data_IF_064857705457
#
_entry.id   IF_064857705457
#
_cell.length_a   1.000
_cell.length_b   1.000
_cell.length_c   1.000
_cell.angle_alpha   90.00
_cell.angle_beta   90.00
_cell.angle_gamma   90.00
#
_symmetry.space_group_name_H-M   'P 1'
#
loop_
_entity.id
_entity.type
_entity.pdbx_description
1 polymer ?
#
# COMPACT_ATOMS: atom_id res chain seq x y z
N UNK A 1 -37.69 -49.00 2.96
CA UNK A 1 -36.76 -49.14 3.00
C UNK A 1 -35.49 -48.85 1.71
N UNK A 2 -35.83 -48.81 0.72
CA UNK A 2 -34.98 -48.27 -0.52
C UNK A 2 -34.22 -46.67 -0.29
N UNK A 3 -35.43 -45.88 0.29
CA UNK A 3 -35.27 -44.64 0.51
C UNK A 3 -34.09 -44.40 0.97
N UNK A 4 -33.71 -44.98 2.32
CA UNK A 4 -33.04 -45.12 3.30
C UNK A 4 -31.78 -45.54 2.43
N UNK A 5 -31.20 -46.37 2.15
CA UNK A 5 -30.34 -46.75 1.75
C UNK A 5 -29.52 -45.69 0.81
N UNK A 6 -29.74 -44.83 -0.38
CA UNK A 6 -29.36 -43.92 -1.35
C UNK A 6 -29.32 -42.71 -0.22
N UNK A 7 -29.85 -42.64 0.30
CA UNK A 7 -29.12 -41.07 1.44
C UNK A 7 -27.55 -41.66 2.73
N UNK A 8 -27.90 -42.62 2.96
CA UNK A 8 -26.51 -43.48 3.79
C UNK A 8 -25.24 -43.69 3.22
N UNK A 9 -25.55 -44.23 1.89
CA UNK A 9 -24.43 -44.19 0.93
C UNK A 9 -24.12 -42.79 -0.18
N UNK A 10 -24.60 -41.97 -0.06
CA UNK A 10 -24.15 -40.37 -0.08
C UNK A 10 -23.46 -39.67 0.87
N UNK A 11 -24.46 -39.93 2.02
CA UNK A 11 -23.41 -39.13 3.09
C UNK A 11 -21.59 -40.02 3.25
N UNK A 12 -21.81 -41.53 3.04
CA UNK A 12 -20.62 -41.97 3.12
C UNK A 12 -19.19 -41.63 2.12
N UNK A 13 -20.06 -41.86 0.71
CA UNK A 13 -19.22 -41.30 0.02
C UNK A 13 -18.77 -39.64 0.03
N UNK A 14 -19.89 -39.08 0.44
CA UNK A 14 -19.62 -37.35 0.49
C UNK A 14 -17.81 -37.33 1.61
N UNK A 15 -18.59 -38.21 2.67
CA UNK A 15 -17.50 -38.37 3.88
C UNK A 15 -15.51 -38.60 3.64
N UNK A 16 -16.25 -39.94 3.03
CA UNK A 16 -14.37 -40.67 2.08
C UNK A 16 -13.99 -39.64 1.10
N UNK A 17 -14.34 -38.71 0.12
CA UNK A 17 -14.00 -37.54 -0.66
C UNK A 17 -13.64 -36.48 0.28
N UNK A 18 -14.23 -35.91 1.20
CA UNK A 18 -13.41 -35.14 2.06
C UNK A 18 -12.27 -35.53 2.74
N UNK A 19 -12.34 -36.70 3.48
CA UNK A 19 -11.27 -37.42 3.95
C UNK A 19 -9.71 -37.28 3.27
N UNK A 20 -10.40 -38.04 1.89
CA UNK A 20 -9.08 -38.01 0.87
C UNK A 20 -8.23 -36.74 0.59
N UNK A 21 -9.43 -35.50 0.22
CA UNK A 21 -8.86 -34.58 0.10
C UNK A 21 -8.48 -33.79 1.06
N UNK A 22 -8.72 -33.70 2.26
CA UNK A 22 -7.87 -33.19 3.67
C UNK A 22 -6.34 -34.23 4.59
N UNK A 23 -6.52 -35.31 3.85
CA UNK A 23 -5.51 -36.16 3.83
C UNK A 23 -4.63 -36.36 2.96
N UNK A 24 -4.50 -35.07 1.61
CA UNK A 24 -4.18 -34.97 0.47
C UNK A 24 -2.64 -33.63 1.18
N UNK A 25 -3.96 -33.02 1.17
CA UNK A 25 -3.55 -31.59 2.00
C UNK A 25 -2.09 -31.89 3.02
N UNK A 26 -3.09 -32.28 4.00
CA UNK A 26 -2.26 -32.93 4.73
C UNK A 26 -0.75 -33.29 5.07
N UNK A 27 -0.75 -34.56 3.60
CA UNK A 27 0.49 -34.87 3.27
C UNK A 27 1.09 -34.38 2.16
N UNK A 28 0.78 -32.96 1.57
CA UNK A 28 1.50 -31.85 0.74
C UNK A 28 2.33 -30.85 1.50
N UNK A 29 1.43 -30.62 2.91
CA UNK A 29 2.11 -29.70 3.83
C UNK A 29 3.61 -30.41 4.77
N UNK A 30 3.44 -31.47 5.19
CA UNK A 30 4.51 -32.60 5.39
C UNK A 30 5.63 -32.56 4.77
N UNK A 31 5.14 -32.27 3.81
CA UNK A 31 6.43 -32.70 2.56
C UNK A 31 7.08 -31.61 1.95
N UNK A 32 6.16 -30.42 2.03
CA UNK A 32 7.00 -29.21 2.14
C UNK A 32 7.48 -29.01 3.05
N UNK A 33 7.34 -28.95 4.51
CA UNK A 33 8.37 -28.87 5.64
C UNK A 33 9.50 -29.66 5.82
N UNK A 34 9.05 -30.81 5.28
CA UNK A 34 10.64 -31.64 4.92
C UNK A 34 11.29 -31.07 3.86
N UNK A 35 10.99 -30.80 2.86
CA UNK A 35 11.97 -29.89 2.05
C UNK A 35 12.46 -28.81 2.78
N UNK A 36 11.69 -28.07 3.29
CA UNK A 36 12.51 -26.60 3.76
C UNK A 36 13.32 -26.82 5.23
N UNK A 37 12.94 -27.95 6.13
CA UNK A 37 14.10 -28.37 7.01
C UNK A 37 15.32 -29.06 6.08
N UNK A 38 15.31 -30.03 5.18
CA UNK A 38 16.55 -30.53 4.37
C UNK A 38 17.36 -28.77 4.25
N UNK A 39 16.47 -28.05 3.27
CA UNK A 39 16.75 -26.91 2.57
C UNK A 39 17.39 -26.02 4.03
N UNK A 40 17.28 -25.70 4.96
CA UNK A 40 17.92 -25.10 6.34
C UNK A 40 19.28 -26.02 6.90
N UNK A 41 18.90 -27.53 6.29
CA UNK A 41 20.49 -28.63 6.95
C UNK A 41 21.19 -28.34 5.64
N UNK A 42 21.09 -28.18 4.75
CA UNK A 42 21.96 -27.84 3.31
C UNK A 42 22.97 -26.81 3.34
N UNK A 43 22.23 -26.02 3.80
CA UNK A 43 22.53 -23.93 3.78
C UNK A 43 23.69 -24.06 4.79
N UNK A 44 25.00 -24.54 4.81
CA UNK A 44 26.12 -24.07 5.49
C UNK A 44 26.14 -22.73 5.43
N UNK A 45 26.39 -22.35 6.77
CA UNK A 45 27.17 -20.64 7.29
C UNK A 45 28.42 -20.86 6.13
N UNK A 46 28.69 -19.88 5.64
CA UNK A 46 29.93 -19.56 4.35
C UNK A 46 30.40 -18.23 5.49
N UNK A 47 31.23 -18.33 6.45
CA UNK A 47 32.04 -17.48 6.90
C UNK A 47 31.97 -16.68 6.13
N UNK A 48 31.95 -15.47 6.72
CA UNK A 48 32.68 -14.46 5.29
C UNK A 48 31.85 -12.85 5.89
N UNK A 49 32.17 -12.72 6.98
CA UNK A 49 32.35 -10.96 7.84
C UNK A 49 33.12 -10.35 6.39
N UNK A 50 32.70 -9.03 6.26
CA UNK A 50 33.41 -8.07 5.66
C UNK A 50 33.83 -7.04 7.31
N UNK A 51 34.47 -7.25 7.52
CA UNK A 51 35.12 -5.74 8.62
C UNK A 51 34.42 -4.63 8.37
N UNK A 52 33.92 -3.69 9.17
CA UNK A 52 33.57 -2.21 9.23
C UNK A 52 35.46 -1.70 9.48
N UNK A 53 35.87 -1.14 8.48
CA UNK A 53 36.92 0.30 8.66
C UNK A 53 36.37 1.40 8.96
N UNK A 54 35.96 1.84 10.12
CA UNK A 54 36.22 3.43 10.46
C UNK A 54 37.47 3.99 10.49
N UNK A 55 37.42 5.11 9.70
CA UNK A 55 38.84 6.01 9.53
C UNK A 55 38.48 7.65 9.63
N UNK A 56 38.71 7.90 11.22
CA UNK A 56 38.57 9.10 11.62
C UNK A 56 39.59 10.52 10.95
N UNK A 57 38.90 11.43 10.87
CA UNK A 57 39.49 12.42 11.11
C UNK A 57 40.09 13.05 10.21
N UNK A 58 41.27 14.61 9.92
CA UNK A 58 40.60 15.56 9.21
C UNK A 58 41.64 16.03 8.03
N UNK A 59 41.61 16.86 6.84
CA UNK A 59 42.86 17.47 6.75
C UNK A 59 42.40 19.50 6.17
N UNK A 60 42.64 20.11 6.94
CA UNK A 60 42.58 21.33 6.82
C UNK A 60 43.47 22.00 6.02
N UNK A 61 43.27 22.22 4.46
CA UNK A 61 44.38 23.09 4.08
C UNK A 61 43.94 24.50 3.88
N UNK A 62 44.78 25.16 4.73
CA UNK A 62 45.05 26.80 4.36
C UNK A 62 46.57 26.87 4.17
N UNK A 63 46.72 28.44 3.02
CA UNK A 63 47.80 29.22 2.74
C UNK A 63 48.18 28.95 1.32
N UNK A 64 48.81 30.02 0.30
CA UNK A 64 48.69 31.24 0.66
C UNK A 64 48.94 31.94 -0.94
N UNK A 65 48.64 33.07 -1.15
CA UNK A 65 48.62 34.72 -2.14
C UNK A 65 48.98 33.65 -3.43
N UNK A 66 49.35 34.84 -4.49
CA UNK A 66 49.19 36.37 -4.48
C UNK A 66 48.49 37.15 -6.13
N UNK A 67 48.66 38.21 -5.71
CA UNK A 67 48.53 39.03 -6.56
C UNK A 67 47.74 40.15 -6.69
N UNK A 68 47.90 41.55 -5.98
CA UNK A 68 47.19 42.48 -6.17
C UNK A 68 48.33 43.35 -7.24
N UNK A 69 47.62 43.78 -8.34
CA UNK A 69 47.33 45.41 -7.75
C UNK A 69 45.97 45.89 -9.00
N UNK A 70 45.54 47.30 -8.16
CA UNK A 70 45.23 48.66 -8.47
C UNK A 70 44.09 49.28 -8.23
N UNK A 71 43.80 50.35 -7.38
CA UNK A 71 42.45 51.54 -6.87
C UNK A 71 42.40 51.90 -8.02
N UNK A 72 41.08 52.35 -7.99
CA UNK A 72 40.19 53.20 -8.76
C UNK A 72 38.87 53.54 -7.31
N UNK A 73 39.14 54.45 -7.44
CA UNK A 73 37.65 55.34 -6.20
C UNK A 73 36.09 55.26 -7.00
N UNK A 74 35.60 55.24 -6.15
CA UNK A 74 34.09 55.80 -6.05
C UNK A 74 33.16 54.65 -6.64
N UNK A 75 32.33 54.57 -5.96
CA UNK A 75 30.88 55.23 -5.46
C UNK A 75 30.14 54.61 -4.73
N UNK A 76 29.20 55.21 -3.54
CA UNK A 76 28.50 55.10 -2.68
C UNK A 76 27.26 53.94 -3.11
N UNK A 77 27.08 52.59 -2.83
CA UNK A 77 26.56 51.59 -3.11
C UNK A 77 25.48 51.27 -1.74
N UNK A 78 24.52 51.49 -1.82
CA UNK A 78 23.51 51.06 -0.45
C UNK A 78 23.52 49.97 -0.33
N UNK A 79 23.84 49.34 1.07
CA UNK A 79 23.37 47.67 0.61
C UNK A 79 22.26 47.48 0.80
N UNK A 80 22.31 46.23 -0.22
CA UNK A 80 20.79 45.48 -0.80
C UNK A 80 19.93 45.07 0.67
N UNK A 81 18.80 45.31 0.37
CA UNK A 81 17.82 45.02 1.70
C UNK A 81 17.84 43.39 1.17
N UNK A 82 17.88 42.95 2.72
CA UNK A 82 18.14 41.57 3.35
C UNK A 82 16.53 41.02 2.90
N UNK A 83 16.53 40.40 1.55
CA UNK A 83 15.46 39.47 1.34
C UNK A 83 15.58 38.34 1.89
N UNK A 84 15.03 38.19 3.40
CA UNK A 84 14.76 36.89 3.77
C UNK A 84 13.84 36.37 3.24
N UNK A 85 13.36 34.98 2.73
CA UNK A 85 12.45 34.62 2.25
C UNK A 85 11.67 34.44 3.85
N UNK A 86 10.78 35.53 3.62
CA UNK A 86 9.34 35.32 4.63
C UNK A 86 9.03 33.80 4.58
N UNK A 87 9.88 33.35 5.29
CA UNK A 87 9.15 31.84 6.10
C UNK A 87 7.81 31.78 6.33
N UNK A 88 6.86 31.43 5.31
CA UNK A 88 5.70 31.41 5.23
C UNK A 88 4.81 30.23 6.39
N UNK A 89 5.23 30.47 7.33
CA UNK A 89 3.92 29.96 8.27
C UNK A 89 2.85 29.64 8.30
N UNK A 90 2.52 28.45 7.19
CA UNK A 90 1.47 28.10 7.15
C UNK A 90 1.50 27.29 8.03
N UNK A 91 0.61 27.18 9.26
CA UNK A 91 -0.13 26.39 9.86
C UNK A 91 -0.99 25.62 9.17
N UNK A 92 -0.94 24.49 8.09
CA UNK A 92 -1.75 23.86 7.95
C UNK A 92 -3.12 23.39 8.63
N UNK A 93 -3.86 23.67 7.84
CA UNK A 93 -5.44 23.37 8.61
C UNK A 93 -5.41 21.78 9.03
N UNK A 94 -5.89 21.51 10.09
CA UNK A 94 -6.31 19.95 10.10
C UNK A 94 -6.79 19.22 8.53
N UNK A 95 -6.28 18.60 7.92
CA UNK A 95 -7.35 18.26 6.93
C UNK A 95 -7.21 19.02 5.57
N UNK A 96 -6.31 19.76 5.14
CA UNK A 96 -5.82 20.45 4.01
C UNK A 96 -5.26 19.20 3.04
N UNK A 97 -5.28 19.15 1.94
CA UNK A 97 -4.90 18.59 0.80
C UNK A 97 -3.50 18.33 0.94
N UNK A 98 -2.44 17.27 0.95
CA UNK A 98 -1.18 16.75 1.14
C UNK A 98 -0.63 17.87 -0.30
N UNK A 99 0.44 18.53 0.16
CA UNK A 99 1.64 18.18 -1.58
C UNK A 99 1.58 17.38 -1.73
N UNK A 100 1.91 16.89 -3.55
CA UNK A 100 2.91 15.56 -3.97
C UNK A 100 3.89 15.38 -2.96
N UNK A 101 4.98 16.27 -2.56
CA UNK A 101 5.92 15.72 -2.13
C UNK A 101 5.92 15.14 -0.62
N UNK A 102 4.91 15.97 -0.22
CA UNK A 102 4.13 15.13 1.33
C UNK A 102 3.67 13.85 0.99
N UNK A 103 3.23 13.30 0.36
CA UNK A 103 2.34 12.40 -0.24
C UNK A 103 3.12 11.22 -0.88
N UNK A 104 4.47 11.84 -1.39
CA UNK A 104 5.38 10.77 -1.65
C UNK A 104 6.41 10.39 -0.65
N UNK A 105 6.69 11.21 0.18
CA UNK A 105 7.32 10.95 1.51
C UNK A 105 6.58 9.73 2.33
N UNK A 106 5.12 10.10 2.60
CA UNK A 106 4.50 9.34 3.35
C UNK A 106 4.40 7.92 2.37
N UNK A 107 4.45 7.80 0.83
CA UNK A 107 4.28 6.27 0.40
C UNK A 107 5.92 5.77 0.43
N UNK A 108 7.04 6.16 0.71
CA UNK A 108 8.31 5.78 1.10
C UNK A 108 8.45 5.05 2.46
N UNK A 109 7.59 5.76 3.26
CA UNK A 109 7.35 4.81 4.48
C UNK A 109 6.44 3.81 5.00
N UNK A 110 5.39 3.89 4.03
CA UNK A 110 4.45 2.59 3.48
C UNK A 110 4.77 1.17 2.87
N UNK A 111 3.47 0.59 3.02
CA UNK A 111 4.60 -0.71 2.48
C UNK A 111 4.37 -1.29 1.34
N UNK A 112 3.65 0.14 0.48
CA UNK A 112 3.66 -0.38 -0.94
C UNK A 112 5.34 -0.57 -1.78
N UNK A 113 5.33 -1.34 -2.62
CA UNK A 113 6.47 -1.36 -3.53
C UNK A 113 6.59 -0.22 -4.11
N UNK A 114 7.45 0.13 -4.66
CA UNK A 114 8.60 1.62 -4.98
C UNK A 114 7.69 1.45 -6.65
N UNK A 115 7.74 0.67 -7.63
CA UNK A 115 7.34 0.01 -8.67
C UNK A 115 5.59 0.18 -8.46
N UNK A 116 5.27 0.59 -7.43
CA UNK A 116 3.65 1.12 -7.65
C UNK A 116 3.17 2.44 -6.77
N UNK A 117 3.97 3.30 -6.41
CA UNK A 117 4.14 4.56 -5.94
C UNK A 117 2.95 5.32 -6.68
N UNK A 118 3.56 5.39 -8.25
CA UNK A 118 3.25 6.57 -9.16
C UNK A 118 1.77 6.15 -9.38
N UNK A 119 1.21 4.49 -9.48
CA UNK A 119 -0.21 3.94 -9.70
C UNK A 119 -1.23 4.30 -8.46
N UNK A 120 -0.58 4.35 -7.29
CA UNK A 120 -0.95 4.66 -5.59
C UNK A 120 -1.17 6.34 -5.52
N UNK A 121 -0.53 6.84 -5.83
CA UNK A 121 -0.37 8.44 -5.80
C UNK A 121 -1.48 8.91 -6.90
N UNK A 122 -1.81 8.13 -8.32
CA UNK A 122 -3.16 8.56 -9.20
C UNK A 122 -4.36 7.88 -8.19
N UNK A 123 -4.48 6.61 -7.99
CA UNK A 123 -5.80 6.86 -7.10
C UNK A 123 -6.16 7.43 -5.72
N UNK A 124 -4.77 7.81 -4.83
CA UNK A 124 -5.10 8.30 -3.72
C UNK A 124 -5.80 9.92 -4.34
N UNK A 125 -4.93 10.52 -5.15
CA UNK A 125 -5.48 12.02 -6.02
C UNK A 125 -7.23 11.91 -6.80
N UNK A 126 -7.40 10.78 -7.28
CA UNK A 126 -8.79 10.03 -8.05
C UNK A 126 -9.49 10.30 -7.17
N UNK A 127 -9.24 9.48 -5.26
CA UNK A 127 -10.15 8.94 -4.32
C UNK A 127 -10.65 10.64 -3.62
N UNK A 128 -9.48 11.36 -2.58
CA UNK A 128 -9.48 11.72 -2.63
C UNK A 128 -8.99 13.32 -2.28
N UNK A 129 -8.08 13.27 -3.92
CA UNK A 129 -7.35 14.92 -4.02
C UNK A 129 -6.21 14.89 -3.03
N UNK A 130 -5.82 13.92 -2.55
CA UNK A 130 -4.89 13.60 -1.24
C UNK A 130 -5.46 14.22 0.18
N UNK A 131 -6.67 14.46 0.11
CA UNK A 131 -7.02 14.81 1.17
C UNK A 131 -7.05 14.11 2.46
N UNK A 132 -6.54 13.79 3.61
CA UNK A 132 -6.52 12.79 4.77
C UNK A 132 -7.53 12.10 5.74
N UNK A 133 -8.73 13.49 5.61
CA UNK A 133 -9.83 13.19 6.64
C UNK A 133 -11.08 13.25 5.60
N UNK A 134 -10.50 13.13 4.30
CA UNK A 134 -12.01 12.72 3.18
C UNK A 134 -13.14 11.58 3.60
N UNK A 135 -14.14 11.87 3.96
CA UNK A 135 -15.38 11.52 3.44
C UNK A 135 -15.76 10.87 2.60
N UNK A 136 -16.34 9.65 1.88
CA UNK A 136 -16.92 9.36 0.86
C UNK A 136 -18.46 9.16 1.40
N UNK A 137 -19.20 9.37 0.50
CA UNK A 137 -20.98 8.57 0.98
C UNK A 137 -20.85 7.06 0.60
N UNK A 138 -20.30 6.41 1.23
CA UNK A 138 -20.47 5.10 1.15
C UNK A 138 -19.49 4.39 2.28
N UNK A 139 -19.51 4.88 3.46
CA UNK A 139 -18.51 5.05 4.57
C UNK A 139 -16.81 4.61 4.11
N UNK A 140 -16.67 5.41 2.72
CA UNK A 140 -15.01 5.41 2.37
C UNK A 140 -14.53 6.62 3.25
N UNK A 141 -12.97 5.96 3.64
CA UNK A 141 -12.51 6.89 4.55
C UNK A 141 -10.94 7.19 3.97
N UNK A 142 -10.12 8.44 4.19
CA UNK A 142 -9.02 8.60 3.85
C UNK A 142 -8.49 9.37 2.75
N UNK A 143 -7.23 9.25 2.57
CA UNK A 143 -6.46 9.73 1.44
C UNK A 143 -6.81 7.67 0.06
N UNK A 144 -6.98 7.16 0.44
CA UNK A 144 -7.38 5.80 -0.57
C UNK A 144 -8.37 5.32 -0.30
N UNK A 145 -9.70 6.39 0.59
CA UNK A 145 -11.25 6.25 0.55
C UNK A 145 -11.62 4.57 0.38
N UNK A 146 -10.63 4.27 1.74
CA UNK A 146 -10.84 2.89 2.23
C UNK A 146 -12.09 3.02 2.76
N UNK A 147 -13.12 1.36 2.45
CA UNK A 147 -14.68 1.32 3.25
C UNK A 147 -14.61 0.78 4.52
N UNK A 148 -14.51 1.61 5.70
CA UNK A 148 -15.19 0.85 7.05
C UNK A 148 -15.71 0.07 7.12
N UNK A 149 -16.66 -0.03 6.70
CA UNK A 149 -17.83 -1.51 6.65
C UNK A 149 -17.35 -2.66 6.38
N UNK A 150 -16.61 -2.30 5.12
CA UNK A 150 -16.47 -3.84 4.83
C UNK A 150 -14.88 -4.37 5.15
N UNK A 151 -13.92 -3.22 5.89
CA UNK A 151 -12.73 -3.51 6.75
C UNK A 151 -12.98 -3.35 8.12
N UNK A 152 -14.05 -3.16 8.82
CA UNK A 152 -14.24 -2.18 10.00
C UNK A 152 -13.45 -4.12 11.77
N UNK A 153 -13.56 -4.93 11.68
CA UNK A 153 -12.68 -5.52 12.49
C UNK A 153 -11.32 -5.35 12.45
N UNK A 154 -10.84 -5.27 11.19
CA UNK A 154 -9.26 -4.63 11.19
C UNK A 154 -9.06 -4.03 11.52
N UNK A 155 -9.71 -2.47 11.03
CA UNK A 155 -9.52 -0.63 11.33
C UNK A 155 -9.85 -0.49 12.48
N UNK A 156 -11.20 -1.15 13.55
CA UNK A 156 -11.33 -0.94 15.00
C UNK A 156 -11.96 0.33 14.77
N UNK A 157 -11.97 1.27 14.16
CA UNK A 157 -12.34 2.43 14.45
C UNK A 157 -12.53 3.10 13.20
N UNK A 158 -13.30 3.89 12.50
CA UNK A 158 -13.23 5.07 10.93
C UNK A 158 -12.20 6.07 11.03
N UNK A 159 -11.76 6.61 12.80
CA UNK A 159 -11.24 7.88 12.90
C UNK A 159 -9.61 7.35 12.45
N UNK A 160 -9.79 6.00 12.48
CA UNK A 160 -8.01 5.07 12.37
C UNK A 160 -7.72 5.44 10.59
N UNK A 161 -8.52 5.54 9.73
CA UNK A 161 -8.27 5.67 8.61
C UNK A 161 -8.26 7.75 7.99
N UNK A 162 -8.62 8.37 9.09
CA UNK A 162 -8.04 9.64 8.85
C UNK A 162 -6.29 9.63 9.10
N UNK A 163 -5.89 9.18 9.86
CA UNK A 163 -4.19 9.32 9.75
C UNK A 163 -3.35 8.95 8.29
N UNK A 164 -3.18 9.49 7.30
CA UNK A 164 -2.94 8.86 6.03
C UNK A 164 -1.56 7.95 5.88
N UNK A 165 -0.75 7.47 6.92
CA UNK A 165 0.11 6.23 6.56
C UNK A 165 -0.74 4.95 7.25
N UNK A 166 -1.32 5.03 8.02
CA UNK A 166 -2.46 3.93 8.63
C UNK A 166 -3.22 3.51 7.13
N UNK A 167 -3.91 4.57 6.71
CA UNK A 167 -4.67 4.32 5.42
C UNK A 167 -4.03 3.44 4.56
N UNK A 168 -2.72 3.71 3.89
CA UNK A 168 -2.05 3.44 3.31
C UNK A 168 -1.86 1.73 3.49
N UNK A 169 -1.23 1.63 4.69
CA UNK A 169 -1.00 0.63 5.27
C UNK A 169 -2.01 -0.50 5.53
N UNK A 170 -3.13 0.25 5.62
CA UNK A 170 -4.57 -0.47 5.53
C UNK A 170 -4.99 -1.08 3.74
N UNK A 171 -4.86 0.43 2.79
CA UNK A 171 -5.20 0.02 1.27
C UNK A 171 -4.10 -1.33 0.76
N UNK A 172 -3.16 -1.06 0.88
CA UNK A 172 -2.30 -2.07 0.97
C UNK A 172 -2.45 -3.23 0.85
N UNK A 173 -3.20 -3.95 2.30
CA UNK A 173 -3.54 -4.75 3.33
C UNK A 173 -4.81 -5.39 1.25
N UNK A 174 -5.72 -4.29 1.71
CA UNK A 174 -6.91 -4.46 0.64
C UNK A 174 -6.45 -5.06 -0.65
N UNK A 175 -5.11 -4.18 -1.35
CA UNK A 175 -4.94 -4.25 -2.45
C UNK A 175 -3.87 -6.06 -2.51
N UNK A 176 -3.28 -6.61 -1.68
CA UNK A 176 -3.26 -7.60 -1.51
C UNK A 176 -4.07 -8.81 -1.35
N UNK A 177 -4.90 -8.72 -0.76
CA UNK A 177 -6.29 -9.75 -0.71
C UNK A 177 -7.09 -9.57 -2.34
N UNK A 178 -7.21 -8.42 -2.53
CA UNK A 178 -7.85 -8.13 -4.11
C UNK A 178 -6.93 -9.12 -5.22
N UNK A 179 -5.62 -8.87 -5.28
CA UNK A 179 -4.50 -9.67 -5.97
C UNK A 179 -5.48 -11.31 -5.83
N UNK A 180 -5.45 -11.53 -4.77
CA UNK A 180 -5.53 -13.34 -4.41
C UNK A 180 -7.20 -13.42 -4.52
N UNK A 181 -8.09 -12.54 -4.63
CA UNK A 181 -9.41 -12.74 -4.77
C UNK A 181 -9.58 -12.67 -5.83
N UNK A 182 -11.68 -12.87 -5.78
CA UNK A 182 -11.86 -13.51 -7.02
C UNK A 182 -11.98 -12.53 -8.24
N UNK A 183 -11.37 -11.15 -8.51
CA UNK A 183 -11.26 -10.56 -9.75
C UNK A 183 -9.54 -10.59 -9.87
N UNK A 184 -8.49 -11.30 -9.26
CA UNK A 184 -7.55 -11.42 -9.28
C UNK A 184 -6.77 -10.00 -10.15
N UNK A 185 -7.12 -9.02 -9.09
CA UNK A 185 -6.99 -7.26 -9.75
C UNK A 185 -6.33 -6.48 -8.55
N UNK A 186 -5.24 -6.21 -8.04
CA UNK A 186 -5.26 -5.45 -6.80
C UNK A 186 -5.68 -3.68 -6.67
N UNK A 187 -5.97 -3.69 -7.71
CA UNK A 187 -6.66 -2.36 -7.57
C UNK A 187 -8.44 -2.41 -7.89
N UNK A 188 -8.74 -3.75 -7.91
CA UNK A 188 -10.00 -4.04 -7.91
C UNK A 188 -10.77 -3.18 -6.99
N UNK A 189 -10.44 -2.95 -5.56
CA UNK A 189 -11.57 -2.24 -5.00
C UNK A 189 -11.69 -0.65 -5.00
N UNK A 190 -10.77 -0.08 -5.91
CA UNK A 190 -10.82 1.29 -6.08
C UNK A 190 -11.76 1.46 -7.81
N UNK A 191 -12.43 0.52 -8.25
CA UNK A 191 -13.04 0.41 -10.13
C UNK A 191 -13.93 1.80 -10.43
N UNK A 192 -14.25 2.07 -9.20
CA UNK A 192 -15.47 3.12 -9.15
C UNK A 192 -14.48 4.25 -9.93
N UNK A 193 -13.18 4.59 -9.19
CA UNK A 193 -12.54 6.23 -9.57
C UNK A 193 -11.73 5.66 -11.31
N UNK A 194 -11.67 4.14 -11.81
CA UNK A 194 -11.23 3.87 -12.60
C UNK A 194 -11.12 4.55 -13.98
N UNK A 195 -12.41 5.40 -13.57
CA UNK A 195 -12.46 6.30 -14.96
C UNK A 195 -11.51 7.78 -15.12
N UNK A 196 -10.83 7.67 -14.02
CA UNK A 196 -9.76 8.77 -13.55
C UNK A 196 -8.29 8.40 -13.47
N UNK A 197 -8.06 7.11 -12.99
CA UNK A 197 -6.50 6.46 -12.91
C UNK A 197 -6.28 5.31 -13.80
N UNK A 198 -7.06 4.51 -14.54
CA UNK A 198 -7.26 3.86 -15.35
C UNK A 198 -6.87 2.52 -15.47
N UNK A 199 -6.66 2.26 -14.35
CA UNK A 199 -5.56 0.73 -14.30
C UNK A 199 -6.32 0.03 -13.89
N UNK A 200 -7.71 -0.36 -13.78
CA UNK A 200 -8.30 -1.41 -13.97
C UNK A 200 -8.63 -2.32 -14.89
N UNK A 201 -8.35 -2.96 -15.76
CA UNK A 201 -8.75 -3.32 -17.23
C UNK A 201 -10.32 -3.31 -17.45
N UNK A 202 -10.48 -2.96 -18.35
CA UNK A 202 -12.31 -2.68 -19.10
C UNK A 202 -12.41 -4.33 -18.46
N UNK A 203 -12.21 -5.21 -19.09
CA UNK A 203 -13.31 -6.86 -18.72
C UNK A 203 -12.89 -7.13 -17.17
N UNK A 204 -11.84 -6.72 -16.69
CA UNK A 204 -11.77 -6.49 -14.87
C UNK A 204 -12.99 -5.87 -14.38
N UNK A 205 -13.16 -4.38 -14.76
CA UNK A 205 -13.90 -3.66 -14.19
C UNK A 205 -15.63 -3.93 -14.82
N UNK A 206 -15.98 -4.52 -15.83
CA UNK A 206 -16.81 -4.85 -16.41
C UNK A 206 -17.41 -6.41 -15.62
N UNK A 207 -16.55 -6.79 -15.30
CA UNK A 207 -16.81 -8.11 -14.21
C UNK A 207 -16.99 -8.16 -12.87
N UNK A 208 -16.70 -7.04 -12.69
CA UNK A 208 -16.68 -6.28 -11.20
C UNK A 208 -18.49 -5.36 -10.73
N UNK A 209 -18.52 -4.80 -12.00
CA UNK A 209 -20.39 -4.26 -11.98
C UNK A 209 -21.42 -5.51 -12.23
N UNK A 210 -20.78 -6.40 -13.13
CA UNK A 210 -21.76 -7.34 -13.21
C UNK A 210 -21.94 -8.31 -11.67
N UNK A 211 -21.09 -8.38 -11.67
CA UNK A 211 -20.82 -9.41 -9.70
C UNK A 211 -21.76 -8.56 -8.85
N UNK A 212 -21.65 -7.06 -8.69
CA UNK A 212 -22.22 -6.31 -7.88
C UNK A 212 -23.60 -6.19 -8.10
N UNK A 213 -24.05 -6.02 -9.32
CA UNK A 213 -25.39 -6.05 -9.77
C UNK A 213 -26.02 -7.37 -9.51
N UNK A 214 -25.70 -8.25 -9.87
CA UNK A 214 -25.80 -9.62 -9.27
C UNK A 214 -26.36 -10.20 -7.70
N UNK A 215 -25.48 -9.41 -6.97
CA UNK A 215 -25.52 -9.31 -5.18
C UNK A 215 -26.71 -8.05 -4.96
N UNK A 216 -27.04 -6.99 -5.35
CA UNK A 216 -28.21 -6.36 -5.16
C UNK A 216 -29.10 -6.92 -5.50
N UNK A 217 -29.26 -7.75 -6.57
CA UNK A 217 -30.65 -8.34 -6.58
C UNK A 217 -30.76 -9.62 -5.97
N UNK A 218 -29.72 -10.22 -5.46
CA UNK A 218 -29.73 -11.36 -4.47
C UNK A 218 -30.33 -10.89 -3.00
N UNK A 219 -29.72 -9.90 -2.60
CA UNK A 219 -30.07 -9.04 -1.23
C UNK A 219 -31.82 -8.47 -1.20
N UNK A 220 -32.21 -8.35 -2.41
CA UNK A 220 -33.47 -7.54 -2.46
C UNK A 220 -34.50 -9.16 -2.89
N UNK A 221 -34.16 -9.80 -3.32
CA UNK A 221 -35.03 -10.85 -3.38
C UNK A 221 -35.31 -11.91 -1.73
N UNK A 222 -34.22 -11.57 -1.04
CA UNK A 222 -34.53 -12.17 0.38
C UNK A 222 -34.74 -11.33 1.44
N UNK A 223 -35.64 -10.11 0.84
CA UNK A 223 -36.12 -9.04 1.66
C UNK A 223 -37.78 -9.47 0.94
#
# INVERSE_FOLDING_TARGET
MLFFYTRFYRIALFQSIFQEKEMQKLLCYTAFWVVVALALFFVRPMSGVPTLSVSDSPTVVLVKDTRTPKAVAAKNVTPPKDIRPKQESTRKKNGSPLTEKEFDLLLAQSPWPAQLHDAVKQVAFCESSWVPVKRGPTDDHGIMQVRFKAHAEKVGRASVLYNPLRNLEIAYTVFEEARRGKFRHGFAPWHASNHCHGLVPKKVAANIKKFEAQKAKRVMRNF
#
